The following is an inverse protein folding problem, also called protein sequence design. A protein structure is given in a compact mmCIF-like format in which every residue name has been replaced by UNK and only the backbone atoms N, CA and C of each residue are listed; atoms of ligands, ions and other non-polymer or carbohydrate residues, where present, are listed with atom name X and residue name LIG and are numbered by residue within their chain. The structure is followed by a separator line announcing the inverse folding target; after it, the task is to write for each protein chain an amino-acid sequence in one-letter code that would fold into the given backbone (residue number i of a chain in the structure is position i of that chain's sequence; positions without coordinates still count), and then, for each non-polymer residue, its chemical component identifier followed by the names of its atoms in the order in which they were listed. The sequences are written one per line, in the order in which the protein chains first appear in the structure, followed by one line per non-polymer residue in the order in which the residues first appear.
data_IF_370273373471
#
_entry.id   IF_370273373471
#
_cell.length_a   1.000
_cell.length_b   1.000
_cell.length_c   1.000
_cell.angle_alpha   90.00
_cell.angle_beta   90.00
_cell.angle_gamma   90.00
#
_symmetry.space_group_name_H-M   'P 1'
#
loop_
_entity.id
_entity.type
_entity.pdbx_description
1 polymer ?
#
# COMPACT_ATOMS: atom_id res chain seq x y z
N UNK A 1 -0.41 -26.61 11.14
CA UNK A 1 -1.60 -26.14 10.90
C UNK A 1 -1.83 -24.95 9.30
N UNK A 2 -2.43 -25.06 8.47
CA UNK A 2 -2.27 -24.29 7.68
C UNK A 2 -3.62 -23.23 8.09
N UNK A 3 -3.21 -22.20 7.85
CA UNK A 3 -3.77 -20.66 8.30
C UNK A 3 -5.06 -20.62 6.99
N UNK A 4 -6.28 -20.74 7.42
CA UNK A 4 -7.32 -20.45 6.61
C UNK A 4 -7.11 -19.06 6.43
N UNK A 5 -7.13 -18.34 5.38
CA UNK A 5 -7.46 -16.50 4.94
C UNK A 5 -8.69 -16.32 4.40
N UNK A 6 -9.34 -17.78 3.71
CA UNK A 6 -10.31 -17.04 3.23
C UNK A 6 -11.61 -16.21 3.70
N UNK A 7 -11.68 -16.12 4.77
CA UNK A 7 -12.95 -15.21 5.06
C UNK A 7 -12.43 -13.52 5.26
N UNK A 8 -10.80 -13.56 5.30
CA UNK A 8 -9.92 -12.32 4.53
C UNK A 8 -9.99 -11.98 3.32
N UNK A 9 -10.00 -13.21 2.32
CA UNK A 9 -9.90 -13.14 0.90
C UNK A 9 -11.49 -12.36 0.37
N UNK A 10 -12.78 -13.52 1.00
CA UNK A 10 -14.04 -12.83 0.95
C UNK A 10 -14.26 -11.25 1.39
N UNK A 11 -13.92 -10.92 2.44
CA UNK A 11 -13.83 -9.65 2.91
C UNK A 11 -13.67 -8.60 1.97
N UNK A 12 -12.11 -8.93 1.22
CA UNK A 12 -11.28 -8.24 0.65
C UNK A 12 -11.98 -8.15 -1.25
N UNK A 13 -12.75 -9.00 -1.36
CA UNK A 13 -13.63 -8.58 -2.51
C UNK A 13 -13.87 -7.39 -2.93
N UNK A 14 -14.84 -6.66 -2.44
CA UNK A 14 -14.84 -5.15 -3.18
C UNK A 14 -14.00 -4.23 -2.68
N UNK A 15 -13.06 -4.71 -1.70
CA UNK A 15 -11.84 -3.78 -2.19
C UNK A 15 -10.78 -3.74 -3.54
N UNK A 16 -10.44 -5.50 -3.68
CA UNK A 16 -10.11 -6.15 -5.02
C UNK A 16 -10.72 -5.08 -6.33
N UNK A 17 -11.79 -5.24 -6.67
CA UNK A 17 -12.48 -4.53 -7.53
C UNK A 17 -12.07 -3.31 -7.75
N UNK A 18 -12.09 -2.49 -6.68
CA UNK A 18 -11.80 -0.72 -6.50
C UNK A 18 -10.54 -1.08 -6.91
N UNK A 19 -9.74 -1.72 -6.06
CA UNK A 19 -8.06 -1.66 -6.89
C UNK A 19 -7.51 -1.93 -8.01
N UNK A 20 -7.97 -2.63 -8.73
CA UNK A 20 -7.94 -2.96 -10.00
C UNK A 20 -8.68 -1.72 -10.60
N UNK A 21 -9.55 -1.47 -10.31
CA UNK A 21 -10.20 -0.07 -10.86
C UNK A 21 -9.31 1.17 -11.06
N UNK A 22 -8.77 1.07 -9.56
CA UNK A 22 -7.91 2.51 -9.78
C UNK A 22 -6.22 2.01 -10.67
N UNK A 23 -6.00 0.87 -10.50
CA UNK A 23 -4.86 0.46 -11.16
C UNK A 23 -5.00 0.44 -13.08
N UNK A 24 -6.32 0.54 -13.23
CA UNK A 24 -6.75 0.64 -14.84
C UNK A 24 -6.40 2.21 -14.93
N UNK A 25 -6.68 3.06 -14.54
CA UNK A 25 -7.28 4.21 -14.33
C UNK A 25 -4.96 4.79 -14.00
N UNK A 26 -4.71 4.60 -13.12
CA UNK A 26 -3.69 5.31 -13.34
C UNK A 26 -2.32 5.82 -14.04
N UNK A 27 -2.05 4.53 -15.25
CA UNK A 27 -1.25 5.12 -16.25
C UNK A 27 -2.20 5.39 -17.29
N UNK A 28 -3.40 6.28 -16.88
CA UNK A 28 -4.26 6.75 -18.08
C UNK A 28 -4.65 8.06 -18.06
N UNK A 29 -5.13 8.57 -16.78
CA UNK A 29 -5.78 9.39 -16.41
C UNK A 29 -4.39 10.70 -15.81
N UNK A 30 -4.41 12.25 -16.00
CA UNK A 30 -3.27 12.97 -15.00
C UNK A 30 -3.98 12.93 -13.66
N UNK A 31 -3.29 12.02 -12.71
CA UNK A 31 -3.67 12.12 -10.98
C UNK A 31 -4.03 13.29 -10.23
N UNK A 32 -3.27 14.39 -11.14
CA UNK A 32 -3.13 15.26 -10.25
C UNK A 32 -4.26 16.27 -10.53
N UNK A 33 -5.24 15.82 -11.73
CA UNK A 33 -6.15 16.84 -12.00
C UNK A 33 -7.74 16.06 -12.23
N UNK A 34 -7.40 14.90 -12.32
CA UNK A 34 -8.84 13.86 -12.43
C UNK A 34 -9.12 13.61 -10.94
N UNK A 35 -10.18 14.20 -10.97
CA UNK A 35 -11.31 14.43 -9.38
C UNK A 35 -11.68 13.42 -9.21
N UNK A 36 -12.04 12.40 -10.53
CA UNK A 36 -12.91 10.99 -10.39
C UNK A 36 -11.76 9.74 -9.79
N UNK A 37 -10.37 10.05 -10.16
CA UNK A 37 -9.27 9.28 -9.87
C UNK A 37 -8.96 9.23 -8.08
N UNK A 38 -8.73 11.23 -7.94
CA UNK A 38 -8.86 11.54 -6.40
C UNK A 38 -9.61 10.88 -5.58
N UNK A 39 -10.64 10.78 -5.99
CA UNK A 39 -12.27 10.22 -5.01
C UNK A 39 -11.83 8.85 -5.56
N UNK A 40 -11.74 8.19 -6.38
CA UNK A 40 -11.42 6.51 -6.28
C UNK A 40 -10.40 6.10 -5.11
N UNK A 41 -9.28 6.87 -5.23
CA UNK A 41 -8.00 7.08 -4.68
C UNK A 41 -7.69 6.74 -3.19
N UNK A 42 -8.85 8.34 -2.72
CA UNK A 42 -8.98 8.51 -1.39
C UNK A 42 -9.91 7.55 -0.88
N UNK A 43 -10.80 7.07 -1.33
CA UNK A 43 -12.16 6.04 -0.52
C UNK A 43 -11.34 4.49 -0.91
N UNK A 44 -10.51 4.05 -1.78
CA UNK A 44 -9.82 3.12 -1.49
C UNK A 44 -8.73 3.27 -0.04
N UNK A 45 -8.10 3.87 -0.47
CA UNK A 45 -6.55 4.42 0.35
C UNK A 45 -7.22 5.27 2.34
N UNK A 46 -8.15 5.44 2.24
CA UNK A 46 -9.04 5.92 3.26
C UNK A 46 -8.28 7.27 3.02
N UNK A 47 -7.84 8.62 2.33
CA UNK A 47 -7.32 9.72 2.54
C UNK A 47 -8.07 10.49 2.78
N UNK A 48 -8.42 10.62 4.02
CA UNK A 48 -9.38 11.95 4.28
C UNK A 48 -8.76 12.86 5.59
N UNK A 49 -9.49 13.89 5.84
CA UNK A 49 -9.58 14.79 6.39
C UNK A 49 -7.64 15.54 6.39
N UNK A 50 -7.48 15.81 5.43
CA UNK A 50 -6.66 16.79 4.92
C UNK A 50 -6.50 17.92 4.46
N UNK A 51 -5.88 19.06 4.46
CA UNK A 51 -6.17 19.94 3.72
C UNK A 51 -5.80 20.43 2.29
N UNK A 52 -6.05 21.29 1.76
CA UNK A 52 -6.29 21.76 -0.06
C UNK A 52 -4.95 21.36 -0.30
N UNK A 53 -3.78 21.95 0.21
CA UNK A 53 -2.76 22.30 0.24
C UNK A 53 -1.86 20.49 -0.21
N UNK A 54 -2.18 19.57 0.92
CA UNK A 54 -1.79 18.73 1.02
C UNK A 54 -1.71 17.70 0.10
N UNK A 55 -3.23 17.58 -0.68
CA UNK A 55 -3.80 16.91 -1.44
C UNK A 55 -3.45 17.43 -3.12
N UNK A 56 -2.81 18.64 -3.61
CA UNK A 56 -2.30 19.07 -4.53
C UNK A 56 -0.80 18.13 -4.25
N UNK A 57 -0.33 18.37 -3.14
CA UNK A 57 1.36 18.16 -3.05
C UNK A 57 1.14 16.51 -3.30
N UNK A 58 0.69 16.16 -2.59
CA UNK A 58 0.27 14.63 -2.79
C UNK A 58 0.38 14.26 -4.16
N UNK A 59 -0.95 14.37 -4.94
CA UNK A 59 -0.97 13.59 -6.52
C UNK A 59 -0.33 14.65 -7.00
N UNK A 60 0.07 15.75 -7.36
CA UNK A 60 1.25 16.92 -7.91
C UNK A 60 2.52 15.52 -7.90
N UNK A 61 3.17 14.97 -6.67
CA UNK A 61 3.94 14.15 -6.90
C UNK A 61 3.79 12.65 -7.26
N UNK A 62 2.50 12.17 -7.23
CA UNK A 62 2.28 11.34 -8.17
C UNK A 62 2.45 10.82 -9.05
N UNK A 63 1.81 12.29 -9.64
CA UNK A 63 1.75 12.75 -11.51
C UNK A 63 3.36 12.24 -11.57
N UNK A 64 3.92 13.16 -11.40
CA UNK A 64 5.51 13.34 -11.48
C UNK A 64 6.41 12.05 -11.73
N UNK A 65 5.78 10.98 -10.89
CA UNK A 65 6.56 9.98 -11.03
C UNK A 65 6.03 8.77 -11.62
N UNK A 66 5.36 8.82 -12.35
CA UNK A 66 5.08 7.90 -13.19
C UNK A 66 6.11 7.88 -13.91
N UNK A 67 5.64 6.23 -14.31
CA UNK A 67 6.60 5.70 -15.31
C UNK A 67 8.35 5.56 -14.85
N UNK A 68 8.25 6.06 -13.51
CA UNK A 68 9.57 5.62 -12.98
C UNK A 68 9.66 4.82 -11.42
N UNK A 69 10.68 4.82 -10.91
CA UNK A 69 10.95 3.36 -9.87
C UNK A 69 10.98 4.19 -8.63
N UNK A 70 10.10 4.86 -8.19
CA UNK A 70 10.24 5.96 -6.85
C UNK A 70 11.15 4.56 -5.51
N UNK A 71 11.38 4.99 -5.06
CA UNK A 71 11.41 4.40 -3.13
C UNK A 71 10.80 5.42 -2.56
N UNK A 72 10.44 4.30 -1.05
CA UNK A 72 9.53 4.85 -0.16
C UNK A 72 10.49 5.63 0.76
N UNK A 73 11.66 5.63 0.60
CA UNK A 73 12.71 7.14 1.27
C UNK A 73 12.11 8.24 0.57
N UNK A 74 12.27 8.27 -0.82
CA UNK A 74 12.22 9.80 -1.80
C UNK A 74 11.09 9.94 -1.42
N UNK A 75 10.02 9.44 -1.50
CA UNK A 75 8.57 9.71 -1.20
C UNK A 75 8.46 10.52 0.34
N UNK A 76 8.93 9.69 1.51
CA UNK A 76 8.68 9.80 2.60
C UNK A 76 9.32 11.31 3.14
N UNK A 77 10.72 11.50 2.64
CA UNK A 77 11.60 12.47 2.35
C UNK A 77 11.00 13.96 1.95
N UNK A 78 10.14 13.65 0.36
CA UNK A 78 9.51 14.95 -0.11
C UNK A 78 8.44 15.50 0.86
N UNK A 79 7.75 14.06 1.19
CA UNK A 79 6.23 14.29 1.51
C UNK A 79 6.71 15.44 3.05
N UNK A 80 7.35 14.86 3.91
CA UNK A 80 8.06 15.20 5.03
C UNK A 80 8.35 16.97 4.71
N UNK A 81 9.25 17.17 3.57
CA UNK A 81 10.28 18.78 3.26
C UNK A 81 8.86 19.40 2.78
N UNK A 82 7.62 18.83 2.52
CA UNK A 82 7.35 19.60 2.02
C UNK A 82 5.92 20.20 2.67
N UNK A 83 5.06 19.32 4.11
CA UNK A 83 4.50 19.21 4.61
C UNK A 83 4.67 19.10 5.86
N UNK A 84 5.54 19.24 6.38
CA UNK A 84 6.12 18.62 8.00
C UNK A 84 6.09 17.97 8.44
N UNK A 85 5.13 16.84 7.56
CA UNK A 85 4.64 15.59 8.43
C UNK A 85 5.01 14.35 8.11
N UNK A 86 5.14 13.77 9.29
CA UNK A 86 5.70 12.51 8.86
C UNK A 86 4.26 11.33 8.46
N UNK A 87 4.28 10.56 7.22
CA UNK A 87 3.39 9.80 7.07
C UNK A 87 4.10 8.53 6.13
N UNK A 88 4.57 7.78 6.38
CA UNK A 88 4.72 6.83 6.45
C UNK A 88 3.78 5.90 5.50
N UNK A 89 2.68 6.17 6.49
CA UNK A 89 1.28 5.04 5.51
C UNK A 89 1.06 5.61 4.28
N UNK A 90 0.95 6.35 3.91
CA UNK A 90 0.25 7.37 2.43
C UNK A 90 1.55 7.44 1.45
N UNK A 91 2.94 7.76 1.85
CA UNK A 91 4.08 7.66 0.98
C UNK A 91 4.28 6.32 1.19
N UNK A 92 3.94 5.27 1.38
CA UNK A 92 3.73 3.45 0.96
C UNK A 92 3.05 3.55 -0.32
N UNK A 93 1.78 3.71 0.08
CA UNK A 93 -0.09 3.57 -0.56
C UNK A 93 0.74 4.34 -1.99
N UNK A 94 1.60 5.83 -2.07
CA UNK A 94 1.63 6.25 -3.30
C UNK A 94 2.91 5.32 -4.03
N UNK A 95 4.27 4.73 -3.36
CA UNK A 95 4.44 3.84 -4.73
C UNK A 95 4.05 2.48 -4.21
N UNK A 96 3.37 1.79 -3.36
CA UNK A 96 2.27 1.10 -4.02
C UNK A 96 1.29 1.17 -5.13
N UNK A 97 1.31 2.03 -5.67
CA UNK A 97 0.04 2.69 -6.82
C UNK A 97 0.95 2.76 -8.00
N UNK A 98 2.25 3.09 -7.64
CA UNK A 98 3.19 3.27 -9.21
C UNK A 98 4.03 1.86 -9.21
N UNK A 99 4.34 0.73 -8.16
CA UNK A 99 4.79 0.15 -8.15
C UNK A 99 4.22 -1.22 -7.14
N UNK A 100 3.76 -1.99 -8.09
CA UNK A 100 2.63 -3.15 -7.79
C UNK A 100 4.10 -4.36 -6.98
N UNK A 101 4.81 -4.46 -6.84
CA UNK A 101 5.87 -4.86 -6.25
C UNK A 101 6.42 -4.31 -4.90
N UNK A 102 5.79 -3.25 -3.95
CA UNK A 102 6.27 -2.66 -2.90
C UNK A 102 4.52 -2.76 -2.07
N UNK A 103 4.82 -3.08 -0.95
CA UNK A 103 4.13 -3.16 0.03
C UNK A 103 3.50 -2.24 0.82
N UNK A 104 2.29 -2.29 1.16
CA UNK A 104 1.86 -1.37 1.87
C UNK A 104 2.17 -1.31 3.49
N UNK A 105 2.45 0.19 3.97
CA UNK A 105 2.31 0.35 5.10
C UNK A 105 1.06 0.92 5.57
N UNK A 106 0.28 -0.17 6.31
CA UNK A 106 -0.76 0.43 7.04
C UNK A 106 -0.67 -0.23 8.73
N UNK A 107 -1.06 0.28 9.27
CA UNK A 107 -1.20 0.23 11.24
C UNK A 107 -1.60 -2.05 11.06
N UNK A 108 -2.41 -1.77 10.46
CA UNK A 108 -3.25 -3.78 10.55
C UNK A 108 -1.92 -4.40 9.31
N UNK A 109 -1.52 -4.22 8.37
CA UNK A 109 -0.30 -5.18 8.17
C UNK A 109 0.51 -4.71 8.91
N UNK A 110 1.26 -4.39 9.35
CA UNK A 110 2.25 -3.94 10.86
C UNK A 110 1.98 -4.70 12.03
N UNK A 111 1.03 -4.64 12.27
CA UNK A 111 0.51 -5.58 13.69
C UNK A 111 0.83 -7.50 13.04
N UNK A 112 -0.02 -7.15 11.91
CA UNK A 112 0.07 -8.81 11.49
C UNK A 112 1.44 -9.70 11.04
N UNK A 113 2.01 -8.68 10.53
CA UNK A 113 3.53 -9.33 10.24
C UNK A 113 4.38 -8.81 11.27
N UNK A 114 4.16 -8.71 13.10
CA UNK A 114 4.59 -8.45 14.18
C UNK A 114 6.08 -7.17 14.21
N UNK A 115 5.47 -5.74 13.58
CA UNK A 115 5.97 -4.95 13.56
C UNK A 115 5.61 -3.59 13.98
N UNK A 116 6.04 -2.71 14.08
CA UNK A 116 5.90 -1.37 15.20
C UNK A 116 6.15 -0.08 13.96
N UNK A 117 5.09 0.51 14.09
CA UNK A 117 5.58 1.94 13.21
C UNK A 117 6.41 2.70 14.54
N UNK A 118 7.97 3.63 14.20
CA UNK A 118 8.48 4.28 14.73
C UNK A 118 7.46 5.48 15.70
N UNK A 119 7.96 5.75 16.68
CA UNK A 119 6.76 6.91 17.34
C UNK A 119 7.13 8.27 16.99
N UNK A 120 5.72 8.94 16.85
CA UNK A 120 5.73 10.39 15.96
C UNK A 120 6.85 11.13 17.03
N UNK A 121 6.65 10.96 18.11
CA UNK A 121 7.37 11.95 19.11
C UNK A 121 9.04 11.48 18.89
N UNK A 122 9.67 10.71 18.24
CA UNK A 122 11.04 10.20 17.76
C UNK A 122 11.52 11.37 16.81
N UNK A 123 12.84 11.59 17.41
CA UNK A 123 13.69 12.42 16.60
C UNK A 123 14.38 12.03 14.80
N UNK A 124 13.97 10.41 15.21
CA UNK A 124 14.59 9.44 13.97
C UNK A 124 13.52 9.43 13.29
N UNK A 125 12.39 9.84 13.79
CA UNK A 125 11.17 8.95 13.03
C UNK A 125 10.91 8.66 11.58
N UNK A 126 12.05 9.55 10.71
CA UNK A 126 11.93 9.54 9.51
C UNK A 126 12.68 8.66 8.47
N UNK A 127 14.02 8.31 9.10
CA UNK A 127 15.17 7.44 9.04
C UNK A 127 14.64 6.06 9.44
N UNK A 128 14.03 5.95 10.63
CA UNK A 128 13.50 4.62 11.45
C UNK A 128 12.68 4.32 10.41
N UNK A 129 11.72 5.05 10.11
CA UNK A 129 10.26 4.63 9.27
C UNK A 129 11.23 3.73 7.74
N UNK A 130 12.28 4.18 7.09
CA UNK A 130 12.83 3.77 5.89
C UNK A 130 13.30 2.39 6.14
N UNK A 131 14.12 2.32 7.68
CA UNK A 131 14.65 1.38 7.72
C UNK A 131 13.75 0.09 8.34
N UNK A 132 12.14 0.42 8.91
CA UNK A 132 10.86 -0.44 9.14
C UNK A 132 10.58 -0.76 8.08
N UNK A 133 10.66 0.17 6.91
CA UNK A 133 10.13 -0.47 5.54
C UNK A 133 10.90 -1.47 4.76
N UNK A 134 12.46 -0.97 4.89
CA UNK A 134 13.16 -2.40 4.49
C UNK A 134 12.39 -4.02 5.02
N UNK A 135 12.34 -3.76 6.58
CA UNK A 135 12.16 -5.05 7.17
C UNK A 135 11.02 -5.24 6.64
N UNK A 136 9.56 -4.43 6.30
CA UNK A 136 8.66 -5.00 5.62
C UNK A 136 8.80 -5.50 4.33
N UNK A 137 9.76 -5.04 3.70
CA UNK A 137 9.87 -5.74 1.90
C UNK A 137 10.60 -7.08 2.61
N UNK A 138 11.57 -7.15 3.22
CA UNK A 138 12.46 -8.21 3.78
C UNK A 138 11.42 -9.87 3.85
N UNK A 139 10.13 -8.61 4.90
CA UNK A 139 9.46 -10.05 5.28
C UNK A 139 8.65 -10.23 4.51
N UNK A 140 8.05 -9.62 2.84
CA UNK A 140 7.31 -10.35 1.93
C UNK A 140 7.99 -11.19 1.24
N UNK A 141 9.15 -10.66 1.15
CA UNK A 141 10.28 -11.44 0.16
C UNK A 141 10.76 -12.78 0.92
N UNK A 142 10.49 -13.32 1.98
CA UNK A 142 10.65 -14.85 2.81
C UNK A 142 9.29 -15.00 2.99
N UNK A 143 8.17 -14.29 2.83
CA UNK A 143 6.73 -14.83 3.30
C UNK A 143 6.33 -15.03 2.10
N UNK A 144 6.42 -14.82 0.82
CA UNK A 144 5.91 -15.05 -0.89
C UNK A 144 6.31 -16.73 -0.88
N UNK A 145 7.86 -16.80 -0.42
CA UNK A 145 8.21 -18.20 -0.77
C UNK A 145 8.25 -19.14 -0.08
N UNK A 146 7.48 -18.89 1.45
CA UNK A 146 7.19 -19.95 2.18
C UNK A 146 5.64 -20.83 1.84
N UNK A 147 5.87 -22.15 2.56
CA UNK A 147 4.60 -22.71 2.18
C UNK A 147 3.17 -22.00 2.67
N UNK A 148 3.44 -21.07 3.72
CA UNK A 148 2.76 -20.62 4.01
C UNK A 148 1.84 -19.23 3.38
N UNK A 149 2.74 -18.69 2.59
CA UNK A 149 2.66 -17.72 1.79
C UNK A 149 1.83 -18.28 0.58
N UNK A 150 2.81 -19.42 0.12
CA UNK A 150 2.10 -20.34 -1.03
C UNK A 150 0.99 -20.69 -0.94
N UNK A 151 0.59 -21.39 0.29
CA UNK A 151 -0.90 -21.37 0.09
C UNK A 151 -2.21 -20.21 0.78
N UNK A 152 -1.60 -19.41 1.11
CA UNK A 152 -2.51 -18.14 0.96
C UNK A 152 -2.93 -17.43 -0.02
N UNK A 153 -1.29 -17.54 -1.43
CA UNK A 153 -1.72 -16.79 -2.31
C UNK A 153 -2.74 -17.86 -3.51
N UNK A 154 -2.67 -19.89 -2.56
CA UNK A 154 -3.75 -20.53 -3.61
C UNK A 154 -5.37 -20.23 -3.18
N UNK A 155 -5.28 -20.38 -1.70
CA UNK A 155 -6.63 -19.89 -1.59
C UNK A 155 -7.19 -18.75 -2.12
N UNK A 156 -6.39 -17.65 -2.50
CA UNK A 156 -6.33 -16.28 -3.06
C UNK A 156 -7.27 -16.04 -4.14
N UNK A 157 -6.23 -17.32 -4.87
CA UNK A 157 -6.18 -17.61 -6.35
C UNK A 157 -7.66 -18.16 -6.57
N UNK A 158 -7.91 -19.75 -6.30
CA UNK A 158 -9.01 -20.00 -5.83
C UNK A 158 -10.20 -19.53 -5.71
N UNK A 159 -10.31 -18.38 -4.87
CA UNK A 159 -11.67 -17.44 -4.61
C UNK A 159 -11.88 -16.33 -5.34
N UNK A 160 -10.69 -15.71 -6.59
CA UNK A 160 -10.99 -14.58 -6.71
C UNK A 160 -11.02 -14.61 -8.25
N UNK A 161 -11.64 -14.89 -9.22
CA UNK A 161 -11.44 -14.59 -10.67
C UNK A 161 -10.50 -13.89 -11.65
N UNK A 162 -9.93 -12.81 -10.55
CA UNK A 162 -9.51 -11.79 -11.49
C UNK A 162 -7.53 -11.12 -10.78
N UNK A 163 -7.84 -12.63 -10.04
CA UNK A 163 -6.24 -12.83 -9.42
C UNK A 163 -4.95 -12.48 -10.45
N UNK A 164 -5.39 -13.05 -11.93
CA UNK A 164 -3.71 -12.92 -12.52
C UNK A 164 -3.88 -11.16 -12.98
N UNK A 165 -4.19 -10.76 -12.56
CA UNK A 165 -4.11 -8.63 -12.60
C UNK A 165 -3.33 -8.25 -10.88
N UNK A 166 -3.13 -9.60 -10.73
CA UNK A 166 -2.60 -8.77 -9.33
C UNK A 166 -1.21 -10.08 -8.94
N UNK A 167 -0.02 -9.21 -8.48
CA UNK A 167 1.31 -9.59 -8.26
C UNK A 167 0.98 -10.96 -6.88
N UNK A 168 1.59 -11.78 -6.22
CA UNK A 168 1.65 -12.52 -5.27
C UNK A 168 1.39 -11.12 -3.75
N UNK A 169 2.56 -10.53 -3.44
CA UNK A 169 2.59 -9.08 -3.01
C UNK A 169 1.30 -8.63 -2.55
N UNK A 170 0.62 -8.03 -3.76
CA UNK A 170 -0.56 -7.55 -4.00
C UNK A 170 -1.46 -8.57 -2.98
N UNK A 171 -2.10 -9.48 -3.42
CA UNK A 171 -2.61 -10.97 -3.10
C UNK A 171 -2.35 -10.77 -1.31
N UNK A 172 -1.38 -10.75 -0.95
CA UNK A 172 -0.59 -10.64 0.55
C UNK A 172 -1.38 -9.73 1.53
N UNK A 173 -0.78 -8.25 0.75
CA UNK A 173 -1.29 -6.74 0.89
C UNK A 173 -2.60 -6.99 1.14
N UNK A 174 -3.53 -7.33 0.40
CA UNK A 174 -4.71 -7.17 0.36
C UNK A 174 -5.41 -7.81 1.95
N UNK A 175 -5.57 -9.24 1.38
CA UNK A 175 -5.39 -10.11 3.20
C UNK A 175 -4.97 -9.56 4.09
N UNK A 176 -3.80 -9.19 4.58
CA UNK A 176 -3.26 -8.52 5.42
C UNK A 176 -4.53 -7.57 6.08
N UNK A 177 -4.75 -6.76 4.92
CA UNK A 177 -5.49 -5.44 5.70
C UNK A 177 -7.23 -5.69 5.65
N UNK A 178 -7.37 -6.88 5.61
CA UNK A 178 -8.32 -7.42 6.14
C UNK A 178 -8.19 -8.33 7.56
N UNK A 179 -7.19 -9.17 7.92
CA UNK A 179 -6.93 -9.03 9.40
C UNK A 179 -7.07 -7.98 10.54
N UNK A 180 -7.94 -7.66 10.77
CA UNK A 180 -8.19 -6.92 11.74
C UNK A 180 -8.38 -7.28 13.14
N UNK A 181 -8.54 -8.33 13.63
CA UNK A 181 -8.10 -8.91 15.13
C UNK A 181 -7.48 -8.03 15.99
#
# INVERSE_FOLDING_TARGET
MVTDVTSAVIKAKPGIQKYLALMDQVGKVNVSTDAEFQRAYNGFYRVQRRQAFWYSTYYNLMEQLKGSKPTFGDILDRMYEVTGRYEPSFSSKLVATLRADKPVWDQHVLKNIGQKAPAYTSRTKVNDAKLRYADIENWYQNFLTSDKGVNWINQFNDLIPEHDKLTDLKKVDLILWQMRD
#
